data_IF_567065849680
#
_entry.id   IF_567065849680
#
_cell.length_a   1.000
_cell.length_b   1.000
_cell.length_c   1.000
_cell.angle_alpha   90.00
_cell.angle_beta   90.00
_cell.angle_gamma   90.00
#
_symmetry.space_group_name_H-M   'P 1'
#
loop_
_entity.id
_entity.type
_entity.pdbx_description
1 polymer ?
#
# COMPACT_ATOMS: atom_id res chain seq x y z
N UNK A 1 2.44 3.41 -19.40
CA UNK A 1 2.48 2.80 -20.67
C UNK A 1 2.55 1.42 -21.26
N UNK A 2 3.27 0.88 -22.07
CA UNK A 2 4.27 -0.19 -22.68
C UNK A 2 5.12 -0.51 -22.01
N UNK A 3 6.01 0.48 -21.57
CA UNK A 3 7.39 0.98 -20.79
C UNK A 3 7.33 0.30 -19.64
N UNK A 4 6.30 0.76 -18.81
CA UNK A 4 5.84 0.78 -17.64
C UNK A 4 4.93 -1.02 -17.49
N UNK A 5 4.14 -1.58 -18.04
CA UNK A 5 3.85 -3.01 -18.24
C UNK A 5 5.33 -3.87 -18.28
N UNK A 6 6.24 -4.05 -18.87
CA UNK A 6 7.24 -4.36 -19.07
C UNK A 6 8.24 -4.68 -17.85
N UNK A 7 8.11 -3.03 -17.28
CA UNK A 7 9.02 -2.69 -15.88
C UNK A 7 8.31 -3.41 -14.94
N UNK A 8 6.76 -3.65 -14.77
CA UNK A 8 5.89 -4.34 -13.33
C UNK A 8 6.34 -5.62 -13.84
N UNK A 9 6.54 -6.44 -14.94
CA UNK A 9 6.98 -7.57 -15.00
C UNK A 9 8.32 -8.28 -14.59
N UNK A 10 9.35 -7.07 -14.67
CA UNK A 10 10.42 -7.38 -14.61
C UNK A 10 10.84 -7.25 -13.11
N UNK A 11 9.98 -6.36 -12.27
CA UNK A 11 9.97 -6.01 -11.28
C UNK A 11 9.42 -7.51 -10.23
N UNK A 12 8.18 -7.69 -10.68
CA UNK A 12 7.78 -8.91 -10.45
C UNK A 12 8.52 -10.33 -10.58
N UNK A 13 9.19 -10.35 -11.76
CA UNK A 13 10.44 -11.49 -12.04
C UNK A 13 11.46 -11.65 -10.95
N UNK A 14 12.05 -10.19 -10.50
CA UNK A 14 13.15 -10.01 -9.59
C UNK A 14 12.40 -10.71 -8.28
N UNK A 15 11.48 -9.91 -7.61
CA UNK A 15 10.78 -10.05 -6.21
C UNK A 15 10.67 -11.67 -6.36
N UNK A 16 10.48 -12.40 -7.33
CA UNK A 16 10.36 -14.26 -6.92
C UNK A 16 11.60 -14.40 -6.89
N UNK A 17 12.21 -14.08 -7.97
CA UNK A 17 13.87 -14.82 -8.04
C UNK A 17 14.64 -14.55 -7.10
N UNK A 18 15.07 -13.16 -6.79
CA UNK A 18 16.09 -12.43 -5.88
C UNK A 18 15.65 -12.10 -5.16
N UNK A 19 14.63 -12.00 -4.31
CA UNK A 19 13.99 -11.16 -3.19
C UNK A 19 13.08 -11.50 -2.37
N UNK A 20 12.58 -13.16 -2.53
CA UNK A 20 11.89 -14.37 -2.22
C UNK A 20 12.17 -14.45 -0.56
N UNK A 21 11.20 -14.41 0.41
CA UNK A 21 12.02 -14.72 1.61
C UNK A 21 10.82 -15.59 2.06
N UNK A 22 9.67 -14.93 2.91
CA UNK A 22 8.02 -15.55 3.11
C UNK A 22 7.18 -14.59 1.98
N UNK A 23 7.64 -13.65 1.28
CA UNK A 23 6.86 -13.12 0.35
C UNK A 23 7.78 -12.67 -0.79
N UNK A 24 7.57 -12.81 -2.24
CA UNK A 24 8.37 -11.78 -2.86
C UNK A 24 8.34 -10.45 -2.79
N UNK A 25 9.58 -9.89 -2.48
CA UNK A 25 9.96 -8.34 -2.32
C UNK A 25 11.04 -7.58 -3.59
N UNK A 26 10.64 -6.27 -3.24
CA UNK A 26 11.95 -5.12 -4.39
C UNK A 26 11.87 -4.50 -3.27
N UNK A 27 13.30 -4.29 -3.29
CA UNK A 27 14.56 -3.14 -3.09
C UNK A 27 14.08 -1.79 -3.71
N UNK A 28 14.35 -0.16 -3.07
CA UNK A 28 13.89 1.04 -3.68
C UNK A 28 15.25 1.11 -4.60
N UNK A 29 16.68 0.33 -4.56
CA UNK A 29 17.77 0.05 -5.97
C UNK A 29 17.02 -0.41 -7.20
N UNK A 30 16.03 -1.51 -6.88
CA UNK A 30 15.49 -2.46 -7.82
C UNK A 30 14.78 -1.42 -8.73
N UNK A 31 13.69 -0.74 -7.31
CA UNK A 31 12.57 0.19 -8.00
C UNK A 31 12.70 1.26 -8.74
N UNK A 32 14.37 1.89 -8.60
CA UNK A 32 15.02 3.21 -9.58
C UNK A 32 15.42 2.56 -10.48
N UNK A 33 15.70 1.44 -10.66
CA UNK A 33 16.42 0.75 -12.11
C UNK A 33 14.94 0.20 -12.84
N UNK A 34 13.72 0.66 -12.51
CA UNK A 34 12.58 -0.02 -13.33
C UNK A 34 11.28 0.65 -13.54
N UNK A 35 11.80 1.87 -12.81
CA UNK A 35 10.79 2.90 -12.44
C UNK A 35 9.58 3.40 -13.56
N UNK A 36 10.60 3.71 -15.16
CA UNK A 36 9.98 4.12 -16.28
C UNK A 36 8.65 3.61 -16.19
N UNK A 37 8.10 4.53 -16.65
CA UNK A 37 6.54 4.57 -17.31
C UNK A 37 5.33 3.98 -16.10
N UNK A 38 5.95 3.98 -14.83
CA UNK A 38 5.32 3.50 -13.53
C UNK A 38 4.78 4.76 -12.93
N UNK A 39 3.92 4.56 -12.09
CA UNK A 39 2.59 5.78 -11.49
C UNK A 39 2.91 4.81 -10.45
N UNK A 40 3.10 5.17 -8.91
CA UNK A 40 3.08 4.92 -7.98
C UNK A 40 2.42 5.66 -6.22
N UNK A 41 1.43 4.99 -5.94
CA UNK A 41 0.92 5.19 -4.71
C UNK A 41 1.31 5.01 -3.55
N UNK A 42 1.09 5.93 -2.45
CA UNK A 42 2.22 5.46 -0.96
C UNK A 42 1.54 4.25 -0.49
N UNK A 43 0.94 3.30 -0.83
CA UNK A 43 -0.06 2.29 -0.48
C UNK A 43 -0.74 2.53 1.19
N UNK A 44 -1.27 1.40 1.44
CA UNK A 44 -2.51 1.07 2.42
C UNK A 44 -2.04 1.65 3.96
N UNK A 45 -2.75 1.31 5.16
CA UNK A 45 -2.28 1.53 6.28
C UNK A 45 -0.87 1.08 6.90
N UNK A 46 -0.37 -0.12 5.87
CA UNK A 46 0.80 -1.03 5.98
C UNK A 46 1.73 -0.47 5.08
N UNK A 47 1.75 1.05 4.47
CA UNK A 47 2.62 1.47 3.72
C UNK A 47 3.67 2.17 4.17
N UNK A 48 4.74 2.60 4.38
CA UNK A 48 5.83 3.25 4.54
C UNK A 48 5.58 4.28 5.27
N UNK A 49 4.94 4.98 4.57
CA UNK A 49 4.90 6.52 4.84
C UNK A 49 3.66 6.47 5.85
N UNK A 50 2.40 5.69 5.77
CA UNK A 50 1.44 5.83 6.97
C UNK A 50 1.84 4.93 8.15
N UNK A 51 2.80 4.00 7.89
CA UNK A 51 3.19 3.88 9.34
C UNK A 51 4.11 4.75 10.20
N UNK A 52 4.75 5.69 9.48
CA UNK A 52 5.38 6.53 9.90
C UNK A 52 4.55 7.53 10.72
N UNK A 53 3.58 8.36 9.78
CA UNK A 53 2.57 8.95 10.59
C UNK A 53 1.81 8.85 11.74
N UNK A 54 1.30 7.11 11.71
CA UNK A 54 0.78 6.52 12.72
C UNK A 54 1.44 6.66 14.13
N UNK A 55 3.14 6.81 13.41
CA UNK A 55 4.05 6.47 14.68
C UNK A 55 4.68 8.01 15.19
N UNK A 56 3.80 9.22 14.73
CA UNK A 56 4.40 10.70 14.47
C UNK A 56 5.63 11.13 13.91
N UNK A 57 6.26 10.41 13.20
CA UNK A 57 7.64 10.67 12.63
C UNK A 57 7.24 10.84 11.82
N UNK A 58 6.85 12.39 11.02
CA UNK A 58 6.60 13.40 10.39
C UNK A 58 7.77 14.01 9.08
N UNK A 59 8.92 13.60 10.05
CA UNK A 59 10.29 13.93 9.44
C UNK A 59 10.49 13.10 8.49
N UNK A 60 10.36 11.81 9.09
CA UNK A 60 10.83 10.43 7.95
C UNK A 60 10.08 10.07 7.40
N UNK A 61 8.54 10.44 7.40
CA UNK A 61 7.48 10.24 6.38
C UNK A 61 8.06 11.10 5.37
N UNK A 62 8.11 12.62 5.75
CA UNK A 62 8.41 13.44 4.69
C UNK A 62 9.82 12.81 3.94
N UNK A 63 10.63 12.30 4.54
CA UNK A 63 12.07 12.02 3.42
C UNK A 63 11.43 10.79 2.81
N UNK A 64 10.61 10.06 3.46
CA UNK A 64 9.93 8.64 2.45
C UNK A 64 9.79 8.91 1.28
N UNK A 65 8.20 10.57 1.42
CA UNK A 65 7.97 10.50 0.16
C UNK A 65 8.95 11.24 -0.90
N UNK A 66 9.68 11.93 -0.31
CA UNK A 66 10.90 12.51 -0.99
C UNK A 66 11.99 11.43 -1.69
N UNK A 67 11.96 10.59 -1.26
CA UNK A 67 12.78 9.07 -1.84
C UNK A 67 12.02 8.41 -2.85
N UNK A 68 10.76 8.29 -2.69
CA UNK A 68 9.90 7.90 -3.86
C UNK A 68 9.56 8.65 -4.98
N UNK A 69 9.09 10.02 -4.29
CA UNK A 69 9.06 11.06 -5.50
C UNK A 69 10.16 10.94 -6.86
N UNK A 70 11.58 11.26 -5.92
CA UNK A 70 12.90 10.82 -6.57
C UNK A 70 12.88 9.42 -7.24
N UNK A 71 12.12 8.61 -7.33
CA UNK A 71 12.28 7.17 -7.82
C UNK A 71 11.33 7.47 -9.25
N UNK A 72 9.98 7.48 -8.70
CA UNK A 72 8.98 7.49 -9.88
C UNK A 72 8.47 8.76 -9.95
N UNK A 73 9.21 9.95 -10.28
CA UNK A 73 9.63 11.10 -10.73
C UNK A 73 7.80 11.97 -9.88
N UNK A 74 8.03 13.37 -9.25
CA UNK A 74 7.16 14.58 -8.60
C UNK A 74 5.57 14.13 -9.38
N UNK A 75 5.37 13.82 -10.80
CA UNK A 75 4.17 13.36 -11.40
C UNK A 75 3.71 12.33 -11.86
N UNK A 76 4.26 11.56 -11.19
CA UNK A 76 4.03 10.12 -10.92
C UNK A 76 3.74 9.09 -9.58
N UNK A 77 4.32 9.85 -8.58
CA UNK A 77 4.04 9.70 -7.23
C UNK A 77 3.02 10.24 -6.03
N UNK A 78 2.31 9.50 -6.03
CA UNK A 78 0.75 10.02 -4.95
C UNK A 78 0.75 9.70 -3.83
N UNK A 79 0.48 10.53 -2.98
CA UNK A 79 -0.39 9.58 -0.96
C UNK A 79 -1.65 9.20 -1.39
N UNK A 80 -2.19 8.23 -0.87
CA UNK A 80 -2.37 7.25 -1.35
C UNK A 80 -3.84 7.34 0.23
N UNK A 81 -4.86 7.93 0.24
CA UNK A 81 -6.25 8.12 0.94
C UNK A 81 -6.82 6.69 0.92
N UNK A 82 -7.41 6.30 2.61
CA UNK A 82 -8.05 5.48 2.23
C UNK A 82 -9.00 5.61 3.56
N UNK A 83 -10.51 5.58 3.53
CA UNK A 83 -10.60 5.65 5.22
C UNK A 83 -12.22 4.25 5.16
N UNK A 84 -12.05 3.23 6.03
CA UNK A 84 -12.87 2.35 6.40
C UNK A 84 -13.59 2.42 7.88
N UNK A 85 -12.99 3.56 8.56
CA UNK A 85 -13.71 3.81 9.51
C UNK A 85 -12.56 3.13 10.66
N UNK A 86 -11.60 2.53 10.20
CA UNK A 86 -10.71 2.13 11.07
C UNK A 86 -9.77 3.26 12.04
N UNK A 87 -9.62 3.21 13.50
CA UNK A 87 -9.18 4.19 14.11
C UNK A 87 -7.55 4.91 13.87
N UNK A 88 -6.51 3.27 13.15
CA UNK A 88 -5.63 4.25 12.75
C UNK A 88 -5.52 4.76 11.05
N UNK A 89 -6.54 4.28 10.75
CA UNK A 89 -6.80 5.24 8.85
C UNK A 89 -6.89 7.05 9.68
N UNK A 90 -8.39 7.27 10.27
CA UNK A 90 -8.37 8.21 10.60
C UNK A 90 -7.08 9.68 11.13
N UNK A 91 -6.25 8.75 12.05
CA UNK A 91 -4.76 9.11 12.50
C UNK A 91 -4.21 10.02 11.42
N UNK A 92 -3.75 9.13 10.36
CA UNK A 92 -3.21 8.62 9.09
C UNK A 92 -3.45 9.77 8.34
N UNK A 93 -5.40 9.90 8.03
CA UNK A 93 -5.70 10.60 7.12
C UNK A 93 -5.53 12.44 7.53
N UNK A 94 -5.47 12.45 9.03
CA UNK A 94 -5.86 13.84 9.82
C UNK A 94 -4.43 14.52 9.31
N UNK A 95 -3.33 13.85 9.03
CA UNK A 95 -1.93 14.12 8.73
C UNK A 95 -1.32 14.43 7.31
N UNK A 96 -1.93 13.42 6.44
CA UNK A 96 -2.08 13.04 5.38
C UNK A 96 -1.83 14.00 3.94
N UNK A 97 -2.72 14.91 4.50
CA UNK A 97 -2.90 16.18 3.18
C UNK A 97 -2.05 16.91 3.99
N UNK A 98 -1.09 17.46 4.88
CA UNK A 98 -0.19 18.29 5.47
C UNK A 98 1.43 18.09 5.24
N UNK A 99 1.58 16.30 4.98
CA UNK A 99 2.33 16.16 4.31
C UNK A 99 2.44 16.15 3.07
N UNK A 100 1.21 15.91 2.18
CA UNK A 100 1.11 16.12 0.88
C UNK A 100 1.42 17.01 0.62
N UNK A 101 0.50 18.18 0.97
CA UNK A 101 1.17 19.66 1.10
C UNK A 101 2.42 20.28 1.38
N UNK A 102 3.33 19.42 1.81
CA UNK A 102 4.66 19.86 2.35
C UNK A 102 5.94 19.83 1.38
N UNK A 103 5.10 18.16 1.27
CA UNK A 103 6.29 17.48 -0.12
C UNK A 103 6.12 17.86 -1.41
N UNK A 104 4.91 18.37 -2.16
CA UNK A 104 4.18 19.15 -2.99
C UNK A 104 3.84 17.88 -4.10
N UNK A 105 3.31 16.88 -3.56
CA UNK A 105 2.47 15.51 -3.96
C UNK A 105 1.10 15.66 -4.04
N UNK A 106 0.57 15.29 -4.55
CA UNK A 106 -0.85 14.84 -5.11
C UNK A 106 -1.47 13.56 -4.03
N UNK A 107 -2.46 13.91 -3.50
CA UNK A 107 -3.56 12.77 -2.92
C UNK A 107 -4.19 11.90 -3.96
N UNK A 108 -4.69 10.62 -3.79
CA UNK A 108 -5.62 9.92 -4.65
C UNK A 108 -6.70 8.88 -3.92
N UNK A 109 -7.37 8.98 -3.39
CA UNK A 109 -8.56 8.01 -2.93
C UNK A 109 -8.49 6.57 -3.78
N UNK A 110 -8.31 5.83 -2.83
CA UNK A 110 -8.59 4.14 -3.15
C UNK A 110 -9.32 3.54 -2.02
N UNK A 111 -10.22 2.56 -2.28
CA UNK A 111 -10.71 1.67 -1.35
C UNK A 111 -10.12 0.32 -1.16
N UNK A 112 -9.05 -0.23 -1.30
CA UNK A 112 -8.52 -1.60 -0.98
C UNK A 112 -9.10 -2.62 -1.53
N UNK A 113 -10.26 -2.98 -2.84
CA UNK A 113 -11.27 -3.61 -2.88
C UNK A 113 -10.70 -5.08 -2.71
N UNK A 114 -11.27 -5.96 -2.00
CA UNK A 114 -11.38 -7.45 -2.08
C UNK A 114 -12.14 -8.21 -2.17
N UNK A 115 -13.43 -7.65 -2.35
CA UNK A 115 -15.01 -8.08 -3.01
C UNK A 115 -15.63 -7.37 -3.65
N UNK A 116 -16.48 -7.60 -4.61
CA UNK A 116 -17.21 -6.57 -5.47
C UNK A 116 -18.47 -6.07 -5.28
N UNK A 117 -19.20 -7.09 -3.85
CA UNK A 117 -20.20 -6.39 -3.46
C UNK A 117 -20.07 -6.61 -1.80
N UNK A 118 -20.82 -5.63 -0.84
CA UNK A 118 -20.75 -5.59 0.41
C UNK A 118 -21.09 -6.98 1.04
N UNK A 119 -21.96 -7.41 0.70
CA UNK A 119 -22.67 -8.60 1.26
C UNK A 119 -21.58 -10.06 1.06
N UNK A 120 -20.40 -10.00 0.14
CA UNK A 120 -19.80 -10.95 -0.14
C UNK A 120 -18.29 -10.61 0.83
N UNK A 121 -18.88 -10.16 2.11
CA UNK A 121 -17.66 -9.77 3.11
C UNK A 121 -17.44 -10.94 3.89
N UNK A 122 -18.73 -11.75 4.16
CA UNK A 122 -18.63 -13.32 4.55
C UNK A 122 -18.08 -14.20 4.02
N UNK A 123 -17.95 -14.10 2.57
CA UNK A 123 -17.58 -14.89 1.77
C UNK A 123 -15.84 -14.82 1.69
N UNK A 124 -15.20 -13.64 1.68
CA UNK A 124 -14.29 -13.16 1.79
C UNK A 124 -13.33 -14.04 3.02
N UNK A 125 -14.40 -13.45 4.27
CA UNK A 125 -13.76 -13.94 5.35
C UNK A 125 -13.91 -15.02 5.33
N UNK A 126 -14.25 -16.21 4.91
CA UNK A 126 -14.77 -17.77 4.82
C UNK A 126 -13.18 -18.14 3.98
N UNK A 127 -12.89 -17.58 2.77
CA UNK A 127 -11.51 -17.66 1.73
C UNK A 127 -10.16 -17.47 2.87
N UNK A 128 -10.49 -16.40 3.59
CA UNK A 128 -8.87 -15.64 4.27
C UNK A 128 -8.99 -16.91 5.73
N UNK A 129 -9.86 -17.99 5.58
CA UNK A 129 -10.27 -19.28 7.19
C UNK A 129 -9.18 -20.39 6.24
N UNK A 130 -9.80 -20.15 5.07
CA UNK A 130 -9.02 -21.52 4.04
C UNK A 130 -7.66 -21.33 3.88
N UNK A 131 -7.22 -19.86 3.82
CA UNK A 131 -5.91 -19.80 3.71
C UNK A 131 -4.74 -19.62 4.97
N UNK A 132 -5.48 -19.57 5.50
CA UNK A 132 -4.87 -19.57 6.63
C UNK A 132 -4.96 -21.36 7.84
N UNK A 133 -6.03 -21.92 7.34
CA UNK A 133 -6.36 -23.29 8.24
C UNK A 133 -7.08 -22.95 9.30
N UNK A 134 -7.88 -22.18 9.46
CA UNK A 134 -8.67 -21.75 10.56
C UNK A 134 -9.91 -21.81 10.26
N UNK A 135 -10.85 -22.04 11.76
CA UNK A 135 -12.25 -21.81 11.41
C UNK A 135 -12.88 -20.95 11.84
N UNK A 136 -13.91 -20.49 11.12
CA UNK A 136 -15.02 -19.43 11.40
C UNK A 136 -15.13 -19.35 12.66
N UNK A 137 -15.15 -20.16 13.84
CA UNK A 137 -15.53 -19.77 14.99
C UNK A 137 -14.34 -19.60 16.00
N UNK A 138 -12.92 -20.00 15.47
CA UNK A 138 -11.96 -19.32 15.83
C UNK A 138 -11.59 -18.02 16.08
N UNK A 139 -11.78 -17.03 17.43
CA UNK A 139 -11.88 -16.18 17.34
C UNK A 139 -10.42 -15.11 16.93
N UNK A 140 -9.28 -15.99 17.20
CA UNK A 140 -8.27 -15.15 16.47
C UNK A 140 -7.88 -15.54 15.48
N UNK A 141 -8.90 -16.62 14.20
CA UNK A 141 -8.60 -16.22 12.44
C UNK A 141 -7.86 -14.97 12.21
N UNK A 142 -7.66 -14.90 10.69
CA UNK A 142 -7.68 -13.95 9.87
C UNK A 142 -8.61 -13.52 9.59
N UNK A 143 -9.53 -11.60 10.20
CA UNK A 143 -10.39 -10.95 9.30
C UNK A 143 -9.92 -9.93 9.26
N UNK A 144 -10.73 -9.05 8.22
CA UNK A 144 -10.14 -7.94 8.21
C UNK A 144 -11.07 -7.31 9.11
N UNK A 145 -10.83 -5.83 9.61
CA UNK A 145 -11.31 -5.28 10.62
C UNK A 145 -12.68 -4.47 10.61
N UNK A 146 -13.37 -4.34 9.25
CA UNK A 146 -14.89 -4.34 8.68
C UNK A 146 -14.94 -4.50 7.35
N UNK A 147 -16.36 -4.56 6.98
CA UNK A 147 -16.99 -5.44 6.22
C UNK A 147 -16.96 -3.80 4.63
N UNK A 148 -16.20 -3.03 4.78
CA UNK A 148 -16.51 -2.30 3.42
C UNK A 148 -15.79 -2.14 1.97
#
# INVERSE_FOLDING_TARGET
DYEGYKNLMKLSSIGCLEGFYYKPRVDKEVLRQYSGGLIALSGCLKGEVACLIAQEQYEMAESVVNTYKDIFGEENFYLEMQDHGIEGQKKVNDKLPDVAKKCGVGLVASNDCHYIYPNQSFVHEVLLCVQTATNLEDPKRMRFQTNE
#
